data_IF_375607324290
#
_entry.id   IF_375607324290
#
_cell.length_a   1.000
_cell.length_b   1.000
_cell.length_c   1.000
_cell.angle_alpha   90.00
_cell.angle_beta   90.00
_cell.angle_gamma   90.00
#
_symmetry.space_group_name_H-M   'P 1'
#
loop_
_entity.id
_entity.type
_entity.pdbx_description
1 polymer ?
#
# COMPACT_ATOMS: atom_id res chain seq x y z
N UNK A 1 -33.27 2.63 4.58
CA UNK A 1 -32.00 3.44 3.90
C UNK A 1 -31.13 4.02 5.03
N UNK A 2 -30.96 2.93 5.97
CA UNK A 2 -29.37 3.36 7.08
C UNK A 2 -28.78 2.34 7.32
N UNK A 3 -27.79 2.78 6.50
CA UNK A 3 -26.83 1.11 7.15
C UNK A 3 -25.28 0.95 6.92
N UNK A 4 -24.68 2.40 6.31
CA UNK A 4 -23.29 2.63 5.72
C UNK A 4 -22.28 3.47 6.59
N UNK A 5 -22.84 3.28 7.77
CA UNK A 5 -22.21 4.85 8.50
C UNK A 5 -21.08 4.60 9.82
N UNK A 6 -21.14 3.08 10.34
CA UNK A 6 -20.99 2.62 11.54
C UNK A 6 -19.53 1.51 11.85
N UNK A 7 -19.00 1.36 10.67
CA UNK A 7 -17.63 0.78 11.09
C UNK A 7 -16.40 1.10 10.46
N UNK A 8 -16.54 2.23 10.86
CA UNK A 8 -14.82 3.41 11.00
C UNK A 8 -14.33 2.58 12.43
N UNK A 9 -13.44 2.17 12.42
CA UNK A 9 -12.76 1.84 14.08
C UNK A 9 -12.30 2.93 13.89
N UNK A 10 -12.80 3.52 14.93
CA UNK A 10 -12.34 5.13 15.71
C UNK A 10 -10.97 4.38 15.70
N UNK A 11 -9.88 5.55 15.56
CA UNK A 11 -7.99 5.51 15.54
C UNK A 11 -8.12 6.24 16.55
N UNK A 12 -7.82 5.52 17.60
CA UNK A 12 -7.25 6.32 18.93
C UNK A 12 -6.32 6.85 18.47
N UNK A 13 -6.18 7.83 19.69
CA UNK A 13 -5.16 8.54 20.06
C UNK A 13 -3.82 7.49 20.80
N UNK A 14 -4.24 6.62 21.67
CA UNK A 14 -3.04 5.49 22.27
C UNK A 14 -2.77 4.49 20.51
N UNK A 15 -3.44 4.54 19.82
CA UNK A 15 -2.85 3.60 18.44
C UNK A 15 -2.25 4.15 17.24
N UNK A 16 -2.44 5.76 17.26
CA UNK A 16 -1.96 6.44 16.86
C UNK A 16 -0.52 6.77 17.15
N UNK A 17 -0.18 7.03 18.04
CA UNK A 17 1.24 7.06 19.17
C UNK A 17 2.17 5.79 18.98
N UNK A 18 1.47 4.82 19.55
CA UNK A 18 2.12 3.66 19.31
C UNK A 18 2.67 3.40 17.76
N UNK A 19 1.59 3.42 17.29
CA UNK A 19 2.18 3.28 15.65
C UNK A 19 3.27 4.27 14.78
N UNK A 20 3.43 5.68 15.39
CA UNK A 20 4.29 6.36 15.08
C UNK A 20 5.36 6.12 15.88
N UNK A 21 5.18 5.78 17.41
CA UNK A 21 6.54 5.67 17.92
C UNK A 21 7.39 4.61 17.12
N UNK A 22 6.63 3.21 16.41
CA UNK A 22 7.08 2.10 16.02
C UNK A 22 7.59 2.66 14.33
N UNK A 23 7.63 3.50 14.02
CA UNK A 23 7.92 4.08 12.68
C UNK A 23 9.46 4.96 13.12
N UNK A 24 9.51 6.11 14.26
CA UNK A 24 10.56 6.27 14.58
C UNK A 24 11.56 5.32 15.04
N UNK A 25 11.34 4.75 15.36
CA UNK A 25 12.03 3.71 15.77
C UNK A 25 12.88 3.00 14.47
N UNK A 26 12.22 2.78 13.96
CA UNK A 26 12.46 2.47 12.16
C UNK A 26 13.06 3.69 11.42
N UNK A 27 13.00 4.70 11.40
CA UNK A 27 13.24 5.58 10.63
C UNK A 27 13.25 6.52 11.84
N UNK A 28 14.50 6.48 12.69
CA UNK A 28 14.71 7.83 13.46
C UNK A 28 14.47 9.14 12.36
N UNK A 29 15.28 9.70 11.38
CA UNK A 29 15.24 10.55 10.71
C UNK A 29 14.27 11.12 10.06
N UNK A 30 13.43 10.96 10.32
CA UNK A 30 11.55 10.91 10.14
C UNK A 30 10.89 11.20 10.96
N UNK A 31 11.54 11.87 12.33
CA UNK A 31 10.60 11.77 13.62
C UNK A 31 9.84 13.23 13.79
N UNK A 32 10.41 14.08 12.63
CA UNK A 32 10.03 15.42 12.83
C UNK A 32 9.13 15.59 11.41
N UNK A 33 8.98 14.66 10.74
CA UNK A 33 8.41 14.89 9.25
C UNK A 33 6.31 14.85 9.62
N UNK A 34 6.25 15.48 8.88
CA UNK A 34 4.33 15.55 8.58
C UNK A 34 4.26 14.44 8.37
N UNK A 35 3.06 13.73 8.80
CA UNK A 35 2.66 13.00 8.48
C UNK A 35 1.09 12.95 8.79
N UNK A 36 0.47 11.81 7.63
CA UNK A 36 -1.38 11.41 7.69
C UNK A 36 -1.81 10.29 7.78
N UNK A 37 -2.63 10.47 8.71
CA UNK A 37 -3.41 8.82 8.53
C UNK A 37 -4.47 8.62 7.33
N UNK A 38 -4.09 7.68 6.55
CA UNK A 38 -4.63 7.15 5.65
C UNK A 38 -5.64 6.45 5.71
N UNK A 39 -7.55 6.97 5.61
CA UNK A 39 -8.15 5.74 6.44
C UNK A 39 -8.95 4.97 5.98
N UNK A 40 -8.27 4.57 4.80
CA UNK A 40 -9.32 4.17 3.51
C UNK A 40 -8.85 2.59 3.48
N UNK A 41 -8.36 2.04 4.73
CA UNK A 41 -7.87 0.40 5.26
C UNK A 41 -8.76 -0.32 5.85
N UNK A 42 -9.75 -1.20 5.49
CA UNK A 42 -10.26 -1.73 6.06
C UNK A 42 -9.98 -2.63 7.19
N UNK A 43 -8.79 -3.27 7.43
CA UNK A 43 -8.01 -4.03 8.17
C UNK A 43 -6.94 -3.70 8.76
N UNK A 44 -6.73 -2.62 7.69
CA UNK A 44 -5.13 -1.78 8.70
C UNK A 44 -5.23 -0.31 8.74
N UNK A 45 -3.97 -0.01 9.47
CA UNK A 45 -3.90 1.52 9.43
C UNK A 45 -2.95 1.81 8.44
N UNK A 46 -2.96 2.64 7.75
CA UNK A 46 -2.28 3.42 6.68
C UNK A 46 -1.81 5.13 7.37
N UNK A 47 -0.36 4.84 7.38
CA UNK A 47 0.21 6.65 7.67
C UNK A 47 1.03 6.48 6.79
N UNK A 48 1.25 8.04 5.93
CA UNK A 48 1.85 8.57 5.33
C UNK A 48 3.02 9.18 6.69
N UNK A 49 4.23 9.02 6.07
CA UNK A 49 5.33 9.65 6.84
C UNK A 49 5.85 10.13 6.01
N UNK A 50 6.26 11.50 6.29
CA UNK A 50 7.85 12.18 5.04
C UNK A 50 7.29 11.16 3.31
N UNK A 51 8.49 10.76 2.65
CA UNK A 51 8.61 9.76 2.03
C UNK A 51 8.01 8.28 1.91
N UNK A 52 7.43 8.10 3.25
CA UNK A 52 6.98 6.82 3.40
C UNK A 52 5.49 6.37 3.34
N UNK A 53 4.92 5.59 3.06
CA UNK A 53 3.67 5.04 2.99
C UNK A 53 3.80 3.83 4.46
N UNK A 54 3.58 3.72 5.56
CA UNK A 54 3.54 2.90 6.72
C UNK A 54 2.02 2.02 7.06
N UNK A 55 2.13 0.79 6.91
CA UNK A 55 0.79 -0.21 7.13
C UNK A 55 0.54 -1.09 8.00
N UNK A 56 -0.06 -1.08 9.11
CA UNK A 56 -0.41 -1.64 9.95
C UNK A 56 -1.54 -2.39 10.43
N UNK A 57 -1.28 -3.70 10.32
CA UNK A 57 -2.57 -4.63 10.17
C UNK A 57 -2.82 -4.43 11.69
N UNK A 58 -4.68 -5.15 11.94
CA UNK A 58 -5.40 -4.33 13.00
C UNK A 58 -5.67 -6.03 13.55
N UNK A 59 -5.45 -7.50 12.88
CA UNK A 59 -6.21 -8.60 13.12
C UNK A 59 -4.80 -9.78 12.67
N UNK A 60 -4.98 -10.40 13.52
CA UNK A 60 -3.98 -11.80 13.24
C UNK A 60 -4.07 -12.18 11.56
N UNK A 61 -5.52 -12.02 11.05
CA UNK A 61 -5.53 -12.35 9.68
C UNK A 61 -5.00 -11.19 8.83
N UNK A 62 -5.09 -10.02 8.94
CA UNK A 62 -4.94 -8.64 8.24
C UNK A 62 -3.00 -8.88 8.41
N UNK A 63 -2.29 -9.00 9.39
CA UNK A 63 -1.26 -10.16 9.66
C UNK A 63 -0.61 -11.05 8.89
N UNK A 64 -1.24 -11.81 8.48
CA UNK A 64 -1.18 -12.70 7.62
C UNK A 64 -1.09 -12.60 6.19
N UNK A 65 -1.66 -11.73 6.13
CA UNK A 65 -2.48 -10.98 4.89
C UNK A 65 -0.99 -10.39 4.07
N UNK A 66 -0.79 -9.38 5.57
CA UNK A 66 0.76 -8.32 4.82
C UNK A 66 1.42 -8.91 4.45
N UNK A 67 2.22 -10.15 5.54
CA UNK A 67 3.14 -11.29 5.32
C UNK A 67 3.00 -11.71 3.96
N UNK A 68 2.24 -11.83 3.76
CA UNK A 68 1.97 -12.90 1.82
C UNK A 68 1.82 -11.80 1.04
N UNK A 69 1.80 -10.45 1.30
CA UNK A 69 1.46 -9.31 0.19
C UNK A 69 3.13 -8.83 0.28
N UNK A 70 3.97 -8.70 0.99
CA UNK A 70 5.38 -8.51 1.19
C UNK A 70 6.45 -9.51 0.33
N UNK A 71 5.79 -10.64 0.61
CA UNK A 71 6.41 -12.21 -0.07
C UNK A 71 6.34 -11.91 -1.48
N UNK A 72 5.19 -11.53 -2.01
CA UNK A 72 4.30 -11.77 -3.27
C UNK A 72 5.24 -10.53 -4.42
N UNK A 73 5.12 -9.14 -4.01
CA UNK A 73 5.79 -8.15 -4.02
C UNK A 73 6.81 -8.37 -4.39
N UNK A 74 7.98 -9.17 -3.57
CA UNK A 74 9.22 -9.09 -3.62
C UNK A 74 9.76 -10.50 -4.75
N UNK A 75 8.66 -11.05 -5.16
CA UNK A 75 8.75 -11.70 -6.19
C UNK A 75 8.27 -11.35 -7.53
N UNK A 76 7.17 -10.68 -7.66
CA UNK A 76 6.71 -10.10 -9.08
C UNK A 76 7.03 -8.98 -9.51
N UNK A 77 7.96 -7.53 -8.03
CA UNK A 77 8.26 -6.77 -8.67
C UNK A 77 9.57 -6.55 -9.56
N UNK A 78 10.40 -7.28 -9.44
CA UNK A 78 11.56 -7.30 -10.33
C UNK A 78 11.09 -7.81 -11.91
N UNK A 79 9.94 -8.20 -12.25
CA UNK A 79 9.08 -8.84 -13.65
C UNK A 79 8.31 -7.84 -14.12
N UNK A 80 8.09 -6.48 -13.43
CA UNK A 80 7.24 -5.82 -13.72
C UNK A 80 7.39 -4.69 -14.54
N UNK A 81 7.11 -3.93 -15.41
CA UNK A 81 8.04 -2.70 -15.93
C UNK A 81 6.94 -1.41 -15.54
N UNK A 82 5.82 -1.68 -14.66
CA UNK A 82 5.40 -0.55 -14.06
C UNK A 82 6.17 -0.46 -12.65
N UNK A 83 6.16 1.15 -11.50
CA UNK A 83 6.40 0.94 -10.36
C UNK A 83 5.38 -0.13 -9.64
N UNK A 84 5.85 -0.97 -8.51
CA UNK A 84 5.07 -1.07 -7.86
C UNK A 84 5.34 -1.02 -6.29
N UNK A 85 4.68 -0.97 -5.21
CA UNK A 85 5.64 -0.82 -3.80
C UNK A 85 6.45 -1.68 -3.44
N UNK A 86 7.63 -1.02 -3.33
CA UNK A 86 8.92 -2.13 -2.46
C UNK A 86 8.98 -2.28 -1.27
N UNK A 87 8.15 -3.08 -0.58
CA UNK A 87 7.79 -3.40 0.82
C UNK A 87 9.06 -3.79 1.81
N UNK A 88 9.08 -3.51 2.70
CA UNK A 88 10.07 -3.93 3.96
C UNK A 88 8.64 -4.43 5.24
N UNK A 89 9.26 -5.19 5.18
CA UNK A 89 8.23 -5.85 6.33
C UNK A 89 9.46 -5.50 8.15
N UNK A 90 8.53 -5.02 8.36
CA UNK A 90 9.55 -4.73 10.31
C UNK A 90 8.78 -4.96 11.49
N UNK A 91 9.58 -6.08 12.10
CA UNK A 91 9.02 -7.33 13.19
C UNK A 91 9.86 -6.19 14.32
N UNK A 92 8.69 -6.26 15.51
CA UNK A 92 8.97 -5.73 16.39
C UNK A 92 8.09 -5.78 17.26
N UNK A 93 7.88 -4.83 18.31
CA UNK A 93 6.70 -4.76 19.14
C UNK A 93 5.47 -4.25 18.76
N UNK A 94 5.28 -3.40 17.59
CA UNK A 94 4.07 -3.19 16.57
C UNK A 94 4.94 -3.74 15.01
N UNK A 95 4.41 -5.09 14.26
CA UNK A 95 4.52 -4.98 13.31
C UNK A 95 3.80 -4.21 11.97
N UNK A 96 4.71 -3.62 10.88
CA UNK A 96 4.15 -3.31 9.58
C UNK A 96 5.02 -3.29 8.77
N UNK A 97 4.87 -2.74 7.53
CA UNK A 97 5.17 -2.71 6.29
C UNK A 97 5.70 -1.22 6.19
N UNK A 98 6.93 -0.89 5.81
CA UNK A 98 7.17 0.33 4.58
C UNK A 98 7.22 0.34 3.32
N UNK A 99 7.16 1.22 3.11
CA UNK A 99 7.60 1.44 1.37
C UNK A 99 7.61 3.02 1.17
N UNK A 100 8.39 3.33 -0.10
CA UNK A 100 8.59 5.07 -0.71
C UNK A 100 7.27 4.81 -1.28
N UNK A 101 6.63 6.31 -1.23
CA UNK A 101 5.44 6.65 -1.99
C UNK A 101 5.67 6.51 -3.20
N UNK A 102 5.16 6.06 -4.31
CA UNK A 102 5.12 5.96 -5.64
C UNK A 102 4.35 7.33 -5.79
N UNK A 103 5.17 8.36 -6.85
CA UNK A 103 4.47 9.75 -7.48
C UNK A 103 3.43 8.69 -8.47
N UNK A 104 2.35 9.55 -8.01
CA UNK A 104 1.08 9.41 -8.84
C UNK A 104 -0.02 9.95 -8.84
N UNK A 105 -1.25 10.37 -9.14
CA UNK A 105 -2.20 10.68 -8.72
C UNK A 105 -3.78 9.91 -8.90
N UNK A 106 -4.58 9.93 -8.36
CA UNK A 106 -5.91 8.96 -8.67
C UNK A 106 -6.58 9.81 -9.91
N UNK A 107 -6.26 8.37 -10.74
CA UNK A 107 -7.68 9.11 -12.09
C UNK A 107 -8.65 8.93 -12.10
N UNK A 108 -9.77 9.73 -11.32
CA UNK A 108 -11.07 9.37 -11.34
C UNK A 108 -11.88 9.37 -12.74
N UNK A 109 -13.19 9.12 -12.71
CA UNK A 109 -13.61 8.44 -13.95
C UNK A 109 -13.83 9.52 -14.85
N UNK A 110 -14.25 10.95 -14.58
CA UNK A 110 -14.55 12.63 -15.16
C UNK A 110 -13.24 12.75 -15.40
N UNK A 111 -11.90 12.82 -14.77
CA UNK A 111 -10.58 12.92 -15.37
C UNK A 111 -10.07 12.03 -16.85
N UNK A 112 -10.68 10.58 -16.18
CA UNK A 112 -10.24 9.92 -17.64
C UNK A 112 -11.29 10.01 -18.77
N UNK A 113 -12.13 10.81 -18.41
CA UNK A 113 -13.35 10.72 -19.74
C UNK A 113 -12.95 11.82 -20.22
N UNK A 114 -11.71 12.85 -19.24
CA UNK A 114 -12.14 14.48 -20.25
C UNK A 114 -10.00 13.96 -21.00
N UNK A 115 -9.53 12.71 -20.57
CA UNK A 115 -8.50 12.61 -21.67
C UNK A 115 -8.66 12.79 -22.94
N UNK A 116 -7.34 13.15 -23.75
CA UNK A 116 -7.47 13.15 -25.32
C UNK A 116 -7.12 11.26 -25.45
N UNK A 117 -8.11 10.72 -26.36
CA UNK A 117 -7.51 9.57 -26.99
C UNK A 117 -6.13 8.59 -27.33
N UNK A 118 -5.28 9.31 -27.78
CA UNK A 118 -4.01 8.70 -27.17
C UNK A 118 -3.66 8.73 -26.04
N UNK A 119 -3.94 9.63 -25.09
CA UNK A 119 -3.58 9.23 -23.76
C UNK A 119 -4.27 8.32 -22.96
N UNK A 120 -5.64 8.10 -23.68
CA UNK A 120 -6.64 7.09 -23.35
C UNK A 120 -5.91 5.59 -23.39
N UNK A 121 -5.22 5.59 -24.65
CA UNK A 121 -4.42 4.71 -25.49
C UNK A 121 -3.40 4.20 -24.95
N UNK A 122 -2.26 5.10 -24.94
CA UNK A 122 -1.29 4.75 -23.75
C UNK A 122 -1.40 4.36 -22.65
N UNK A 123 -2.87 4.96 -21.69
CA UNK A 123 -3.01 4.36 -20.83
C UNK A 123 -3.69 2.77 -20.84
N UNK A 124 -4.52 2.40 -21.70
CA UNK A 124 -4.43 1.08 -21.96
C UNK A 124 -3.74 -0.04 -22.38
N UNK A 125 -2.21 0.45 -23.44
CA UNK A 125 -1.23 0.02 -23.70
C UNK A 125 -0.90 -0.58 -22.35
N UNK A 126 -0.13 0.54 -21.35
CA UNK A 126 0.47 0.45 -20.27
C UNK A 126 0.09 -0.40 -19.79
N UNK A 127 -1.33 -0.39 -19.19
CA UNK A 127 -2.12 -1.72 -18.12
C UNK A 127 -2.16 -3.09 -18.89
N UNK A 128 -2.19 -2.83 -20.17
CA UNK A 128 -2.33 -4.39 -21.32
C UNK A 128 -0.80 -5.30 -20.78
N UNK A 129 0.12 -4.38 -21.22
CA UNK A 129 1.36 -4.85 -20.82
C UNK A 129 1.86 -4.97 -19.25
N UNK A 130 0.95 -4.45 -18.36
CA UNK A 130 1.19 -4.26 -16.68
C UNK A 130 0.81 -6.27 -16.28
N UNK A 131 -0.56 -6.39 -17.22
CA UNK A 131 -1.52 -7.63 -16.97
C UNK A 131 -0.41 -8.88 -17.60
N UNK A 132 0.03 -8.58 -18.81
CA UNK A 132 1.00 -9.46 -19.41
C UNK A 132 1.86 -10.01 -18.60
N UNK A 133 2.52 -9.19 -18.08
CA UNK A 133 4.41 -9.26 -17.11
C UNK A 133 3.43 -10.13 -15.90
N UNK A 134 2.64 -9.76 -15.58
CA UNK A 134 1.59 -10.31 -14.17
C UNK A 134 1.49 -11.69 -14.34
N UNK A 135 0.81 -11.95 -15.52
CA UNK A 135 0.07 -13.54 -15.74
C UNK A 135 1.20 -14.16 -16.36
N UNK A 136 2.49 -13.70 -16.61
CA UNK A 136 3.82 -14.42 -17.07
C UNK A 136 4.33 -14.81 -15.80
N UNK A 137 4.31 -14.59 -14.34
CA UNK A 137 4.99 -14.71 -13.69
C UNK A 137 4.51 -16.51 -12.58
N UNK A 138 5.51 -17.27 -13.01
CA UNK A 138 5.35 -18.77 -12.48
C UNK A 138 4.52 -18.47 -11.36
N UNK A 139 3.41 -19.71 -11.61
CA UNK A 139 3.00 -19.68 -10.28
C UNK A 139 3.45 -20.40 -8.89
N UNK A 140 4.14 -21.40 -9.14
CA UNK A 140 4.78 -21.87 -8.13
C UNK A 140 5.48 -20.53 -7.66
N UNK A 141 6.03 -19.77 -8.05
CA UNK A 141 6.79 -18.61 -6.95
C UNK A 141 5.89 -17.66 -6.59
N UNK A 142 4.64 -17.94 -6.43
CA UNK A 142 3.30 -17.28 -5.93
C UNK A 142 3.16 -17.47 -5.03
N UNK A 143 2.77 -19.30 -4.93
CA UNK A 143 2.50 -20.71 -4.19
C UNK A 143 3.28 -20.35 -3.15
N UNK A 144 4.59 -20.09 -2.87
CA UNK A 144 5.77 -20.23 -2.23
C UNK A 144 6.02 -18.90 -1.19
N UNK A 145 5.28 -17.72 -1.67
CA UNK A 145 5.43 -16.48 -0.89
C UNK A 145 4.47 -16.33 -0.50
#
# INVERSE_FOLDING_TARGET
MAGHAEVQGKLTEDLVERVLAAVHAAFPDLRDAPYTVLTHSWDSVAIALGPMICKFPQSDAATAALRREVALLRVIRPRLSVSVPDMTLFEGPALFSAHRTIAGDHLPPAAYAALPEAAKARLGATLGKFYAELHCVPTDLTVAA
#
